data_IF_448505802061
#
_entry.id   IF_448505802061
#
_cell.length_a   1.000
_cell.length_b   1.000
_cell.length_c   1.000
_cell.angle_alpha   90.00
_cell.angle_beta   90.00
_cell.angle_gamma   90.00
#
_symmetry.space_group_name_H-M   'P 1'
#
loop_
_entity.id
_entity.type
_entity.pdbx_description
1 polymer ?
#
# COMPACT_ATOMS: atom_id res chain seq x y z
N UNK A 1 -15.40 6.72 -1.07
CA UNK A 1 -14.69 6.84 -0.25
C UNK A 1 -14.81 8.51 -0.23
N UNK A 2 -14.57 9.34 1.17
CA UNK A 2 -13.74 10.58 1.29
C UNK A 2 -12.41 10.40 0.66
N UNK A 3 -12.02 11.40 0.74
CA UNK A 3 -10.37 11.32 0.62
C UNK A 3 -9.82 11.48 1.54
N UNK A 4 -10.38 11.33 2.57
CA UNK A 4 -9.34 11.62 4.10
C UNK A 4 -9.30 10.08 4.47
N UNK A 5 -10.79 9.39 3.94
CA UNK A 5 -11.00 7.70 4.60
C UNK A 5 -9.54 6.99 3.81
N UNK A 6 -9.56 7.71 2.17
CA UNK A 6 -8.69 6.74 1.40
C UNK A 6 -7.05 6.96 1.84
N UNK A 7 -6.68 8.13 1.96
CA UNK A 7 -5.42 8.78 2.69
C UNK A 7 -5.31 7.98 4.10
N UNK A 8 -6.21 7.67 5.14
CA UNK A 8 -6.00 6.91 6.13
C UNK A 8 -5.81 5.49 5.56
N UNK A 9 -6.37 4.90 5.25
CA UNK A 9 -6.38 3.55 4.53
C UNK A 9 -5.40 3.01 3.68
N UNK A 10 -5.05 4.30 2.94
CA UNK A 10 -3.31 3.87 2.58
C UNK A 10 -2.10 4.03 3.48
N UNK A 11 -1.95 4.78 4.10
CA UNK A 11 -1.39 4.93 5.66
C UNK A 11 -1.45 3.81 6.49
N UNK A 12 -2.56 3.11 6.51
CA UNK A 12 -2.68 1.55 7.20
C UNK A 12 -2.06 0.65 6.49
N UNK A 13 -2.22 0.45 5.31
CA UNK A 13 -1.36 -0.16 4.41
C UNK A 13 0.18 -0.13 4.09
N UNK A 14 0.36 1.42 4.24
CA UNK A 14 1.56 1.27 4.24
C UNK A 14 2.55 0.57 5.41
N UNK A 15 2.03 1.10 6.68
CA UNK A 15 2.15 0.17 7.80
C UNK A 15 2.29 -1.51 8.01
N UNK A 16 1.23 -1.73 7.28
CA UNK A 16 1.50 -3.34 7.17
C UNK A 16 2.28 -4.07 5.93
N UNK A 17 2.66 -2.93 5.33
CA UNK A 17 4.39 -3.13 4.65
C UNK A 17 5.40 -2.98 5.32
N UNK A 18 5.39 -2.41 5.89
CA UNK A 18 6.70 -1.98 6.88
C UNK A 18 6.22 -3.32 7.82
N UNK A 19 5.45 -3.80 8.35
CA UNK A 19 5.63 -4.82 9.13
C UNK A 19 5.54 -6.10 8.56
N UNK A 20 5.24 -6.44 7.30
CA UNK A 20 5.62 -7.93 7.01
C UNK A 20 7.36 -7.77 6.27
N UNK A 21 7.85 -6.51 6.15
CA UNK A 21 9.12 -6.47 5.39
C UNK A 21 10.34 -6.73 7.21
N UNK A 22 9.27 -6.12 7.79
CA UNK A 22 10.32 -6.55 9.17
C UNK A 22 10.17 -8.23 9.89
N UNK A 23 9.24 -8.79 9.55
CA UNK A 23 8.86 -10.41 9.75
C UNK A 23 9.61 -11.19 8.88
N UNK A 24 9.69 -10.55 7.58
CA UNK A 24 10.57 -11.48 6.54
C UNK A 24 9.21 -12.11 5.73
N UNK A 25 8.28 -11.34 5.80
CA UNK A 25 7.39 -11.85 4.90
C UNK A 25 7.67 -11.39 3.51
N UNK A 26 7.70 -13.15 2.75
CA UNK A 26 7.76 -12.68 1.18
C UNK A 26 6.46 -11.85 0.12
N UNK A 27 6.47 -10.58 0.22
CA UNK A 27 5.18 -10.02 0.05
C UNK A 27 6.40 -8.98 -0.81
N UNK A 28 6.05 -9.09 -2.47
CA UNK A 28 6.49 -8.58 -3.30
C UNK A 28 5.76 -7.03 -3.70
N UNK A 29 6.38 -6.12 -3.07
CA UNK A 29 6.45 -4.41 -2.75
C UNK A 29 6.99 -3.75 -3.89
N UNK A 30 7.25 -4.31 -4.98
CA UNK A 30 8.40 -3.46 -5.78
C UNK A 30 7.46 -2.66 -6.60
N UNK A 31 6.47 -3.05 -7.49
CA UNK A 31 5.50 -2.30 -8.03
C UNK A 31 4.93 -0.48 -7.07
N UNK A 32 4.49 -0.74 -5.71
CA UNK A 32 4.18 0.29 -4.97
C UNK A 32 5.50 0.82 -4.72
N UNK A 33 6.63 0.72 -5.01
CA UNK A 33 7.58 1.44 -4.66
C UNK A 33 8.03 2.15 -5.83
N UNK A 34 7.96 1.53 -7.01
CA UNK A 34 8.33 2.17 -8.11
C UNK A 34 7.32 3.62 -8.54
N UNK A 35 5.93 3.32 -7.49
CA UNK A 35 5.12 4.54 -7.62
C UNK A 35 5.40 5.79 -7.13
N UNK A 36 6.82 5.78 -6.12
CA UNK A 36 7.26 6.76 -5.03
C UNK A 36 5.90 7.27 -4.69
N UNK A 37 5.29 6.97 -4.62
CA UNK A 37 3.99 7.52 -3.58
C UNK A 37 4.02 7.17 -2.27
N UNK A 38 4.00 8.29 -1.01
CA UNK A 38 3.33 8.43 0.11
C UNK A 38 2.09 8.50 0.91
N UNK A 39 2.23 7.80 1.81
CA UNK A 39 0.56 8.42 2.34
C UNK A 39 0.85 9.52 3.11
N UNK A 40 1.64 10.41 3.43
CA UNK A 40 1.90 11.44 3.98
C UNK A 40 2.15 12.78 2.65
N UNK A 41 1.82 12.01 1.47
CA UNK A 41 1.34 13.19 0.43
C UNK A 41 0.08 13.52 0.18
N UNK A 42 -0.73 13.94 0.96
CA UNK A 42 -2.17 14.39 1.52
C UNK A 42 -2.71 15.51 -0.14
N UNK A 43 -1.71 15.70 -0.53
CA UNK A 43 -1.95 16.63 -1.74
C UNK A 43 -2.28 16.17 -3.20
N UNK A 44 -1.83 15.12 -3.16
CA UNK A 44 -1.97 13.70 -4.17
C UNK A 44 -3.62 13.44 -4.95
N UNK A 45 -3.64 13.27 -5.92
CA UNK A 45 -4.99 13.13 -6.24
C UNK A 45 -5.67 11.85 -5.73
N UNK A 46 -7.29 11.83 -5.59
CA UNK A 46 -7.51 10.80 -5.06
C UNK A 46 -7.25 8.98 -5.87
N UNK A 47 -7.18 9.25 -7.13
CA UNK A 47 -6.73 7.73 -8.67
C UNK A 47 -5.30 7.80 -7.61
N UNK A 48 -4.11 8.29 -7.31
CA UNK A 48 -3.00 8.57 -7.08
C UNK A 48 -3.24 7.56 -5.41
N UNK A 49 -3.64 7.68 -4.38
CA UNK A 49 -4.25 7.13 -3.70
C UNK A 49 -4.69 6.06 -4.01
N UNK A 50 -5.95 5.96 -4.60
CA UNK A 50 -6.63 4.80 -4.82
C UNK A 50 -5.53 3.26 -5.56
N UNK A 51 -4.61 3.76 -6.55
CA UNK A 51 -3.48 3.06 -7.49
C UNK A 51 -2.68 2.55 -6.10
N UNK A 52 -1.96 3.69 -5.04
CA UNK A 52 -1.44 3.30 -4.16
C UNK A 52 -2.10 1.63 -3.44
N UNK A 53 -2.91 2.49 -2.81
CA UNK A 53 -3.74 0.93 -2.35
C UNK A 53 -4.14 -0.18 -3.22
N UNK A 54 -4.28 -0.10 -4.58
CA UNK A 54 -4.44 -0.81 -5.25
C UNK A 54 -3.15 -2.15 -5.47
N UNK A 55 -2.41 -1.39 -5.16
CA UNK A 55 -0.84 -2.47 -5.26
C UNK A 55 -0.33 -2.35 -4.60
N UNK A 56 -0.25 -1.77 -3.19
CA UNK A 56 -0.03 -2.68 -1.97
C UNK A 56 -0.81 -4.01 -1.56
N UNK A 57 -2.44 -3.67 -1.96
CA UNK A 57 -3.40 -4.72 -1.46
C UNK A 57 -2.92 -6.32 -2.26
N UNK A 58 -3.02 -5.89 -3.93
CA UNK A 58 -1.87 -7.38 -4.36
C UNK A 58 -0.80 -7.70 -4.00
N UNK A 59 -0.03 -7.35 -3.44
CA UNK A 59 1.24 -7.32 -3.04
C UNK A 59 1.09 -8.47 -0.83
N UNK A 60 0.38 -8.02 -0.78
CA UNK A 60 -0.37 -8.49 0.17
C UNK A 60 -0.90 -9.70 -0.08
N UNK A 61 -1.69 -9.64 -0.67
CA UNK A 61 -2.62 -11.15 -1.48
C UNK A 61 -1.65 -12.41 -2.32
N UNK A 62 -0.39 -11.33 -2.46
CA UNK A 62 0.10 -12.83 -3.27
C UNK A 62 0.99 -13.17 -2.30
N UNK A 63 0.98 -12.64 -1.22
CA UNK A 63 1.94 -13.46 0.05
C UNK A 63 1.07 -14.57 0.89
N UNK A 64 -0.62 -14.17 0.86
CA UNK A 64 -1.51 -15.58 1.33
C UNK A 64 -2.05 -16.75 0.41
N UNK A 65 -1.85 -16.22 -1.17
CA UNK A 65 -1.95 -17.59 -1.91
C UNK A 65 -1.32 -18.57 -1.74
N UNK A 66 0.04 -18.40 -1.01
CA UNK A 66 0.77 -19.72 -1.12
C UNK A 66 0.67 -20.99 0.23
N UNK A 67 0.22 -20.42 0.96
CA UNK A 67 -0.30 -21.48 1.79
C UNK A 67 -1.21 -22.22 1.11
#
# INVERSE_FOLDING_TARGET
>A
MKKTELVHLHMLLAQFKKYCEAKGFDCDFTKYKELSISPLQVNLSLEEHERAIFVLTLALLSATNRT
#
